data_IF_725648922463
#
_entry.id   IF_725648922463
#
_cell.length_a   1.000
_cell.length_b   1.000
_cell.length_c   1.000
_cell.angle_alpha   90.00
_cell.angle_beta   90.00
_cell.angle_gamma   90.00
#
_symmetry.space_group_name_H-M   'P 1'
#
loop_
_entity.id
_entity.type
_entity.pdbx_description
1 polymer ?
#
# COMPACT_ATOMS: atom_id res chain seq x y z
N UNK A 1 9.54 19.57 -28.12
CA UNK A 1 10.19 17.91 -27.44
C UNK A 1 11.00 18.75 -25.75
N UNK A 2 10.10 19.00 -24.76
CA UNK A 2 10.33 19.72 -23.69
C UNK A 2 9.98 18.65 -22.80
N UNK A 3 10.62 17.57 -22.32
CA UNK A 3 9.85 16.92 -20.61
C UNK A 3 10.43 17.77 -19.41
N UNK A 4 9.62 18.67 -18.79
CA UNK A 4 10.19 19.90 -17.67
C UNK A 4 10.10 18.06 -16.51
N UNK A 5 10.74 18.28 -15.60
CA UNK A 5 10.85 18.05 -14.39
C UNK A 5 10.34 18.35 -13.76
N UNK A 6 8.75 18.46 -13.40
CA UNK A 6 9.18 18.80 -11.73
C UNK A 6 8.29 17.67 -10.39
N UNK A 7 9.93 17.55 -9.64
CA UNK A 7 9.64 17.55 -8.82
C UNK A 7 8.72 18.23 -8.08
N UNK A 8 7.26 17.84 -8.17
CA UNK A 8 6.29 18.23 -7.28
C UNK A 8 5.70 18.03 -5.82
N UNK A 9 6.58 19.16 -5.21
CA UNK A 9 6.16 18.79 -3.68
C UNK A 9 5.25 18.45 -3.19
N UNK A 10 4.78 17.39 -2.69
CA UNK A 10 3.72 16.52 -2.00
C UNK A 10 2.47 17.51 -1.94
N UNK A 11 1.65 17.50 -2.79
CA UNK A 11 0.34 18.08 -2.45
C UNK A 11 -0.24 17.26 -2.09
N UNK A 12 -0.58 17.34 -0.51
CA UNK A 12 -1.46 16.65 0.50
C UNK A 12 -2.95 17.14 -0.16
N UNK A 13 -3.61 16.23 -1.13
CA UNK A 13 -4.96 16.33 -1.63
C UNK A 13 -5.80 15.17 -1.76
N UNK A 14 -5.34 13.90 -1.44
CA UNK A 14 -6.34 13.01 -1.05
C UNK A 14 -6.97 12.87 0.35
N UNK A 15 -6.71 13.78 1.28
CA UNK A 15 -7.42 13.98 2.93
C UNK A 15 -8.27 15.03 3.06
N UNK A 16 -8.40 16.40 2.28
CA UNK A 16 -8.93 17.15 2.23
C UNK A 16 -10.28 17.37 1.15
N UNK A 17 -10.48 16.56 0.42
CA UNK A 17 -11.79 16.45 -0.45
C UNK A 17 -12.95 15.89 0.00
N UNK A 18 -12.65 15.38 1.00
CA UNK A 18 -13.51 14.26 1.18
C UNK A 18 -14.44 14.80 2.88
N UNK A 19 -14.16 15.84 3.17
CA UNK A 19 -14.69 16.65 4.39
C UNK A 19 -16.37 17.14 4.57
N UNK A 20 -17.04 17.16 3.20
CA UNK A 20 -18.56 17.29 3.25
C UNK A 20 -19.29 16.36 2.22
N UNK A 21 -19.86 15.67 2.68
CA UNK A 21 -21.64 15.06 2.53
C UNK A 21 -21.72 13.91 3.10
N UNK A 22 -22.82 13.82 4.45
CA UNK A 22 -23.73 13.61 4.57
C UNK A 22 -24.46 13.40 5.51
N UNK A 23 -24.42 14.71 6.20
CA UNK A 23 -26.17 14.53 7.34
C UNK A 23 -27.06 14.88 6.50
N UNK A 24 -27.93 13.69 6.13
CA UNK A 24 -29.45 13.59 5.63
C UNK A 24 -30.03 12.38 5.72
N UNK A 25 -30.63 12.82 7.33
CA UNK A 25 -31.57 11.04 7.34
C UNK A 25 -33.13 11.43 7.21
N UNK A 26 -33.33 10.85 5.60
CA UNK A 26 -34.67 10.66 5.12
C UNK A 26 -34.65 10.54 3.66
N UNK A 27 -34.84 8.66 3.72
CA UNK A 27 -36.05 8.67 3.11
C UNK A 27 -36.15 6.79 3.22
N UNK A 28 -37.34 6.28 3.69
CA UNK A 28 -37.27 5.32 4.02
C UNK A 28 -37.95 4.46 2.82
N UNK A 29 -37.71 3.01 2.86
CA UNK A 29 -39.25 2.40 2.16
C UNK A 29 -38.97 1.66 0.53
N UNK A 30 -38.86 0.22 0.60
CA UNK A 30 -39.04 -0.09 -0.53
C UNK A 30 -38.77 -1.68 0.02
N UNK A 31 -40.17 -2.71 0.15
CA UNK A 31 -40.01 -4.23 0.51
C UNK A 31 -39.81 -5.05 -0.92
N UNK A 32 -39.18 -5.76 -0.77
CA UNK A 32 -39.37 -6.75 -1.89
C UNK A 32 -38.53 -8.15 -1.18
N UNK A 33 -39.54 -8.66 -0.94
CA UNK A 33 -39.02 -10.41 -0.31
C UNK A 33 -38.45 -11.36 -1.69
N UNK A 34 -37.28 -11.53 -1.52
CA UNK A 34 -36.64 -12.87 -1.82
C UNK A 34 -36.08 -13.12 -0.92
N UNK A 35 -36.50 -14.93 -0.56
CA UNK A 35 -36.20 -15.78 0.47
C UNK A 35 -34.70 -16.51 0.14
N UNK A 36 -33.67 -15.54 -0.26
CA UNK A 36 -32.31 -16.12 0.23
C UNK A 36 -32.08 -16.59 1.41
N UNK A 37 -31.86 -17.71 1.60
CA UNK A 37 -31.10 -18.53 2.55
C UNK A 37 -29.78 -18.45 2.59
N UNK A 38 -29.33 -16.49 2.72
CA UNK A 38 -28.31 -16.04 3.30
C UNK A 38 -27.56 -16.77 4.90
N UNK A 39 -26.88 -17.34 5.14
CA UNK A 39 -26.45 -17.81 6.59
C UNK A 39 -25.61 -16.54 6.99
N UNK A 40 -26.85 -15.71 7.75
CA UNK A 40 -26.00 -14.12 8.44
C UNK A 40 -25.84 -14.37 9.63
N UNK A 41 -24.21 -14.50 9.23
CA UNK A 41 -23.80 -14.70 10.75
C UNK A 41 -23.66 -13.21 11.30
N UNK A 42 -25.37 -12.56 12.35
CA UNK A 42 -25.53 -11.49 12.38
C UNK A 42 -24.35 -10.89 13.54
N UNK A 43 -23.24 -10.55 12.97
CA UNK A 43 -21.96 -9.67 14.44
C UNK A 43 -22.77 -8.45 14.65
N UNK A 44 -22.53 -8.52 15.69
CA UNK A 44 -23.67 -7.14 16.50
C UNK A 44 -22.58 -5.81 16.55
N UNK A 45 -23.10 -4.72 15.98
CA UNK A 45 -22.42 -3.54 15.64
C UNK A 45 -21.42 -3.26 16.81
N UNK A 46 -20.96 -3.55 17.49
CA UNK A 46 -19.47 -3.46 18.37
C UNK A 46 -18.63 -4.57 18.27
N UNK A 47 -19.12 -5.32 17.71
CA UNK A 47 -18.00 -6.68 17.18
C UNK A 47 -17.29 -6.28 15.94
N UNK A 48 -18.18 -5.62 14.99
CA UNK A 48 -17.45 -4.97 13.54
C UNK A 48 -16.97 -3.77 13.65
N UNK A 49 -16.88 -2.89 14.86
CA UNK A 49 -16.00 -1.85 14.91
C UNK A 49 -14.83 -2.26 15.47
N UNK A 50 -14.71 -3.33 16.33
CA UNK A 50 -13.54 -3.66 16.71
C UNK A 50 -12.39 -4.33 15.49
N UNK A 51 -12.82 -4.96 14.28
CA UNK A 51 -12.72 -5.33 13.29
C UNK A 51 -12.26 -4.49 12.51
N UNK A 52 -13.00 -3.30 11.79
CA UNK A 52 -13.05 -2.19 11.87
C UNK A 52 -11.73 -1.09 11.94
N UNK A 53 -11.79 -1.03 13.55
CA UNK A 53 -10.65 -0.25 14.19
C UNK A 53 -8.98 -1.17 13.52
N UNK A 54 -9.20 -2.48 13.54
CA UNK A 54 -7.86 -3.27 13.61
C UNK A 54 -7.65 -3.02 11.63
N UNK A 55 -8.26 -2.56 11.30
CA UNK A 55 -7.68 -1.92 9.75
C UNK A 55 -7.61 -0.59 9.69
N UNK A 56 -8.46 0.22 10.54
CA UNK A 56 -7.90 1.20 10.57
C UNK A 56 -6.20 1.25 11.02
N UNK A 57 -6.04 0.27 12.44
CA UNK A 57 -4.75 0.58 12.96
C UNK A 57 -3.74 0.44 11.33
N UNK A 58 -3.88 -1.04 10.84
CA UNK A 58 -3.21 -0.76 8.98
C UNK A 58 -3.03 0.61 8.61
N UNK A 59 -4.25 1.53 8.20
CA UNK A 59 -4.20 2.66 8.08
C UNK A 59 -3.25 3.57 8.07
N UNK A 60 -3.47 3.74 9.86
CA UNK A 60 -2.85 4.77 10.62
C UNK A 60 -1.11 4.57 11.02
N UNK A 61 -0.99 2.97 11.24
CA UNK A 61 0.59 2.24 11.43
C UNK A 61 1.10 2.28 9.84
N UNK A 62 0.45 2.63 8.70
CA UNK A 62 0.77 3.13 7.26
C UNK A 62 1.06 4.44 7.01
N UNK A 63 0.15 5.15 8.06
CA UNK A 63 0.05 6.57 8.04
C UNK A 63 1.24 7.59 8.50
N UNK A 64 2.43 7.95 6.93
CA UNK A 64 3.40 8.69 7.27
C UNK A 64 3.20 10.24 8.25
N UNK A 65 3.33 10.81 9.10
CA UNK A 65 3.09 11.54 9.64
C UNK A 65 3.54 12.66 8.41
N UNK A 66 3.17 13.72 7.98
CA UNK A 66 3.42 14.37 7.11
C UNK A 66 4.28 15.35 6.89
N UNK A 67 5.62 14.75 7.06
CA UNK A 67 6.79 15.17 6.79
C UNK A 67 7.28 14.25 5.72
N UNK A 68 7.69 14.81 4.85
CA UNK A 68 8.38 14.84 3.85
C UNK A 68 9.87 14.26 4.27
N UNK A 69 10.49 12.72 4.50
CA UNK A 69 11.49 12.97 4.72
C UNK A 69 12.67 14.23 4.62
N UNK A 70 12.78 14.49 5.51
CA UNK A 70 13.90 16.07 5.35
C UNK A 70 15.14 15.45 4.94
N UNK A 71 14.91 16.58 3.98
CA UNK A 71 16.27 17.11 2.92
C UNK A 71 17.63 17.27 4.32
N UNK A 72 17.26 17.53 5.43
CA UNK A 72 18.49 17.87 6.88
C UNK A 72 19.59 16.91 6.45
N UNK A 73 20.35 17.36 5.74
CA UNK A 73 21.79 17.02 5.89
C UNK A 73 22.38 15.55 6.66
N UNK A 74 23.10 14.71 5.99
CA UNK A 74 23.43 13.21 6.63
C UNK A 74 24.78 14.55 7.71
N UNK A 75 24.28 15.04 9.03
CA UNK A 75 25.26 15.85 9.86
C UNK A 75 24.93 15.25 11.44
N UNK A 76 23.94 14.15 11.51
CA UNK A 76 23.66 13.73 12.62
C UNK A 76 23.50 12.38 12.97
N UNK A 77 24.17 11.19 12.69
CA UNK A 77 23.62 9.69 12.45
C UNK A 77 24.74 9.49 13.61
N UNK A 78 25.11 9.50 14.60
CA UNK A 78 26.05 8.79 15.94
C UNK A 78 25.86 7.57 16.37
N UNK A 79 25.06 7.28 15.21
CA UNK A 79 24.60 5.52 15.82
C UNK A 79 25.03 4.45 14.59
N UNK A 80 25.85 3.32 14.75
CA UNK A 80 26.68 2.72 14.19
C UNK A 80 27.84 2.79 13.41
N UNK A 81 28.94 4.31 13.54
CA UNK A 81 29.94 4.12 12.55
C UNK A 81 31.20 3.36 13.82
N UNK A 82 30.74 2.07 14.36
CA UNK A 82 31.85 1.39 15.15
C UNK A 82 32.38 0.65 14.37
N UNK A 83 31.83 -0.33 12.83
CA UNK A 83 32.09 -1.05 12.39
C UNK A 83 32.56 -0.30 10.72
N UNK A 84 32.29 0.95 10.64
CA UNK A 84 32.90 1.45 9.37
C UNK A 84 34.93 2.62 9.82
N UNK A 85 34.65 2.51 11.47
CA UNK A 85 36.09 3.09 11.83
C UNK A 85 37.20 2.40 11.55
N UNK A 86 37.33 0.66 11.48
CA UNK A 86 38.27 -0.12 11.18
C UNK A 86 39.12 0.23 10.06
N UNK A 87 38.19 1.05 8.50
CA UNK A 87 38.85 1.32 7.59
C UNK A 87 39.60 2.49 7.73
N UNK A 88 39.25 3.63 8.46
CA UNK A 88 39.43 4.99 8.26
C UNK A 88 41.15 5.13 8.05
N UNK A 89 41.62 4.68 7.58
CA UNK A 89 42.92 5.26 6.97
C UNK A 89 43.38 6.36 6.18
N UNK A 90 42.52 6.67 5.60
CA UNK A 90 42.61 7.81 4.42
C UNK A 90 41.35 8.71 3.76
N UNK A 91 40.62 9.00 4.55
CA UNK A 91 39.37 9.69 4.42
C UNK A 91 39.29 11.07 4.47
N UNK A 92 40.35 11.72 3.90
CA UNK A 92 40.51 13.21 3.92
C UNK A 92 40.23 13.94 2.15
N UNK A 93 40.25 13.13 1.23
CA UNK A 93 40.36 12.80 -0.01
C UNK A 93 39.30 12.25 -0.88
N UNK A 94 37.90 11.87 -0.48
CA UNK A 94 37.56 11.44 -0.87
C UNK A 94 36.93 12.39 -1.44
N UNK A 95 37.14 13.07 -2.92
CA UNK A 95 36.32 14.17 -3.84
C UNK A 95 34.66 13.67 -3.92
N UNK A 96 34.47 14.55 -3.98
CA UNK A 96 32.62 15.09 -4.71
C UNK A 96 32.34 14.08 -5.72
N UNK A 97 32.96 13.54 -6.41
CA UNK A 97 32.39 12.78 -7.62
C UNK A 97 32.63 11.73 -7.23
N UNK A 98 33.46 11.26 -5.76
CA UNK A 98 33.06 10.02 -5.10
C UNK A 98 32.15 9.09 -4.89
N UNK A 99 31.21 10.73 -4.06
CA UNK A 99 29.78 10.36 -3.40
C UNK A 99 29.12 10.29 -4.22
N UNK A 100 28.78 11.16 -5.74
CA UNK A 100 27.89 11.39 -6.86
C UNK A 100 27.48 9.61 -7.16
N UNK A 101 29.59 9.48 -7.82
CA UNK A 101 28.83 7.58 -8.22
C UNK A 101 28.74 6.91 -7.37
N UNK A 102 29.28 6.76 -6.20
CA UNK A 102 28.46 6.17 -4.61
C UNK A 102 27.10 5.71 -4.58
N UNK A 103 26.17 7.08 -4.87
CA UNK A 103 24.86 7.27 -4.64
C UNK A 103 23.88 6.88 -5.63
N UNK A 104 24.87 6.91 -7.07
CA UNK A 104 24.32 6.61 -8.25
C UNK A 104 24.28 4.95 -8.32
N UNK A 105 25.13 4.08 -7.63
CA UNK A 105 25.56 2.55 -7.68
C UNK A 105 24.65 2.39 -6.89
N UNK A 106 24.26 2.51 -5.83
CA UNK A 106 23.27 2.31 -4.55
C UNK A 106 21.40 2.53 -5.50
N UNK A 107 21.60 3.68 -6.04
CA UNK A 107 20.02 3.67 -6.36
C UNK A 107 19.93 2.67 -8.19
N UNK A 108 21.13 2.12 -8.83
CA UNK A 108 21.07 1.45 -9.58
C UNK A 108 20.87 0.15 -9.09
N UNK A 109 21.35 -0.27 -8.13
CA UNK A 109 21.28 -1.59 -7.04
C UNK A 109 19.91 -1.63 -7.02
N UNK A 110 19.33 -0.76 -6.12
CA UNK A 110 17.57 -0.49 -6.01
C UNK A 110 17.08 -0.89 -7.46
N UNK A 111 17.40 -0.11 -8.10
CA UNK A 111 16.16 -0.19 -9.65
C UNK A 111 16.52 -1.57 -9.82
N UNK A 112 17.43 -2.26 -9.92
CA UNK A 112 17.96 -3.53 -10.69
C UNK A 112 16.90 -5.14 -9.70
N UNK A 113 17.01 -4.53 -8.45
CA UNK A 113 16.76 -5.27 -7.25
C UNK A 113 14.87 -5.15 -6.88
N UNK A 114 14.41 -3.86 -7.81
CA UNK A 114 12.69 -3.73 -7.88
C UNK A 114 12.38 -4.43 -9.55
N UNK A 115 13.27 -4.32 -10.11
CA UNK A 115 12.74 -4.86 -11.60
C UNK A 115 12.53 -6.05 -11.43
N UNK A 116 13.59 -6.88 -11.12
CA UNK A 116 13.99 -8.44 -10.45
C UNK A 116 11.98 -8.93 -9.55
N UNK A 117 11.88 -8.26 -8.78
CA UNK A 117 10.77 -8.04 -7.82
C UNK A 117 9.44 -8.36 -8.64
N UNK A 118 9.39 -6.81 -9.80
CA UNK A 118 8.34 -6.82 -10.40
C UNK A 118 8.26 -8.19 -11.46
N UNK A 119 9.14 -8.78 -11.83
CA UNK A 119 8.96 -9.04 -12.67
C UNK A 119 8.39 -10.80 -12.39
N UNK A 120 9.26 -11.26 -10.93
CA UNK A 120 8.93 -12.09 -10.32
C UNK A 120 7.31 -12.08 -9.69
N UNK A 121 6.69 -11.12 -9.41
CA UNK A 121 5.31 -10.63 -8.84
C UNK A 121 4.75 -10.70 -9.94
N UNK A 122 4.83 -10.54 -11.16
CA UNK A 122 3.80 -10.15 -12.11
C UNK A 122 3.68 -11.89 -12.53
N UNK A 123 4.45 -12.80 -12.45
CA UNK A 123 4.49 -14.30 -12.81
C UNK A 123 3.51 -15.04 -12.00
N UNK A 124 3.85 -14.59 -10.25
CA UNK A 124 3.24 -15.29 -9.10
C UNK A 124 1.79 -15.05 -8.89
N UNK A 125 1.14 -13.43 -9.30
CA UNK A 125 0.03 -12.95 -9.78
C UNK A 125 -0.62 -13.48 -10.68
N UNK A 126 0.05 -13.61 -11.80
CA UNK A 126 -0.67 -14.35 -13.10
C UNK A 126 -1.12 -15.82 -12.52
N UNK A 127 -0.49 -16.55 -12.03
CA UNK A 127 -0.85 -18.00 -11.39
C UNK A 127 -2.02 -17.99 -10.18
N UNK A 128 -2.06 -16.94 -9.50
CA UNK A 128 -2.62 -16.84 -8.52
C UNK A 128 -4.24 -16.75 -9.07
N UNK A 129 -4.35 -15.33 -9.80
CA UNK A 129 -5.52 -15.36 -10.52
C UNK A 129 -6.12 -16.06 -11.65
N UNK A 130 -4.77 -17.10 -11.93
CA UNK A 130 -6.06 -18.19 -13.09
C UNK A 130 -6.93 -18.93 -12.15
N UNK A 131 -6.47 -19.08 -10.88
CA UNK A 131 -7.23 -19.89 -10.18
C UNK A 131 -8.73 -18.94 -9.54
N UNK A 132 -9.58 -18.33 -10.15
CA UNK A 132 -10.17 -17.37 -10.41
C UNK A 132 -11.03 -16.94 -8.65
N UNK A 133 -11.16 -18.54 -8.10
CA UNK A 133 -11.86 -18.01 -6.52
C UNK A 133 -10.61 -17.96 -5.90
N UNK A 134 -9.14 -17.28 -5.85
CA UNK A 134 -8.42 -17.12 -4.86
C UNK A 134 -8.24 -15.70 -5.39
N UNK A 135 -8.51 -14.90 -6.52
CA UNK A 135 -8.26 -13.42 -7.04
C UNK A 135 -9.06 -12.43 -5.84
N UNK A 136 -8.78 -11.83 -5.07
CA UNK A 136 -9.25 -10.85 -4.66
C UNK A 136 -10.14 -9.79 -4.72
N UNK A 137 -9.48 -9.23 -5.50
CA UNK A 137 -9.70 -8.09 -6.30
C UNK A 137 -10.74 -8.06 -7.53
N UNK A 138 -10.96 -9.56 -8.27
CA UNK A 138 -12.08 -9.71 -8.91
C UNK A 138 -13.48 -9.89 -8.27
N UNK A 139 -13.83 -10.23 -7.16
CA UNK A 139 -14.41 -10.77 -6.75
C UNK A 139 -15.28 -9.07 -5.70
N UNK A 140 -14.39 -8.43 -5.53
CA UNK A 140 -14.74 -6.91 -4.54
C UNK A 140 -15.77 -6.66 -5.37
N UNK A 141 -16.89 -6.15 -4.06
CA UNK A 141 -18.19 -5.18 -4.71
C UNK A 141 -17.75 -4.19 -5.27
N UNK A 142 -19.02 -3.69 -6.28
CA UNK A 142 -18.33 -2.23 -7.23
C UNK A 142 -18.83 -1.44 -5.98
N UNK A 143 -19.60 -1.48 -4.68
CA UNK A 143 -19.61 -0.38 -4.24
C UNK A 143 -17.98 0.18 -3.94
N UNK A 144 -17.28 -0.78 -3.23
CA UNK A 144 -15.56 -0.76 -2.78
C UNK A 144 -14.84 -0.46 -4.02
N UNK A 145 -15.42 -0.39 -5.50
CA UNK A 145 -14.37 0.36 -6.32
C UNK A 145 -14.23 1.76 -6.29
N UNK A 146 -13.14 2.59 -6.16
CA UNK A 146 -13.22 3.93 -6.58
C UNK A 146 -14.29 4.60 -7.61
N UNK A 147 -14.83 5.41 -6.94
CA UNK A 147 -15.68 6.31 -8.19
C UNK A 147 -15.07 6.44 -9.39
N UNK A 148 -13.70 7.11 -9.85
CA UNK A 148 -13.15 7.34 -10.62
C UNK A 148 -13.02 5.87 -11.48
N UNK A 149 -13.45 4.97 -11.24
CA UNK A 149 -13.75 4.02 -12.09
C UNK A 149 -14.70 3.77 -12.88
N UNK A 150 -16.02 3.99 -12.38
CA UNK A 150 -16.89 4.65 -13.12
C UNK A 150 -17.34 5.88 -14.25
N UNK A 151 -16.31 6.86 -13.96
CA UNK A 151 -16.35 7.68 -15.24
C UNK A 151 -15.80 6.94 -16.79
N UNK A 152 -16.58 7.74 -17.62
CA UNK A 152 -15.85 7.75 -18.72
C UNK A 152 -14.98 7.70 -19.29
N UNK A 153 -13.83 7.85 -18.92
CA UNK A 153 -12.70 8.06 -19.89
C UNK A 153 -12.03 7.16 -18.64
N UNK A 154 -11.99 6.27 -17.84
CA UNK A 154 -11.39 4.96 -17.15
C UNK A 154 -11.49 3.90 -18.23
N UNK A 155 -10.48 3.93 -19.06
CA UNK A 155 -10.31 2.34 -19.87
C UNK A 155 -10.35 1.49 -18.55
N UNK A 156 -10.62 0.16 -19.37
CA UNK A 156 -10.47 -1.26 -18.78
C UNK A 156 -9.01 -1.53 -18.39
N UNK A 157 -8.13 -1.48 -19.94
CA UNK A 157 -6.43 -1.08 -19.07
C UNK A 157 -6.11 -0.62 -17.73
N UNK A 158 -6.47 0.76 -17.77
CA UNK A 158 -6.45 1.33 -16.61
C UNK A 158 -6.76 0.88 -15.24
N UNK A 159 -8.38 0.13 -15.07
CA UNK A 159 -8.55 -0.57 -14.54
C UNK A 159 -7.60 -1.66 -13.79
N UNK A 160 -7.22 -2.15 -14.65
CA UNK A 160 -6.14 -3.38 -14.67
C UNK A 160 -5.25 -3.03 -14.22
N UNK A 161 -4.17 -2.12 -14.29
CA UNK A 161 -3.24 -1.41 -13.91
C UNK A 161 -3.12 -1.20 -12.50
N UNK A 162 -4.47 -0.43 -12.29
CA UNK A 162 -4.69 -0.46 -10.93
C UNK A 162 -4.92 -1.30 -10.11
N UNK A 163 -5.79 -2.70 -10.48
CA UNK A 163 -5.58 -3.49 -9.89
C UNK A 163 -4.22 -4.67 -9.46
N UNK A 164 -3.71 -4.49 -10.88
CA UNK A 164 -2.42 -5.02 -10.55
C UNK A 164 -1.49 -4.60 -9.66
N UNK A 165 -1.41 -3.44 -9.29
CA UNK A 165 -0.48 -2.59 -8.70
C UNK A 165 -0.87 -2.73 -7.22
N UNK A 166 -2.24 -3.11 -6.72
CA UNK A 166 -2.81 -3.67 -5.66
C UNK A 166 -2.70 -5.05 -5.79
N UNK A 167 -2.56 -5.83 -6.18
CA UNK A 167 -1.98 -6.96 -6.08
C UNK A 167 -0.61 -7.34 -6.07
N UNK A 168 0.15 -6.49 -6.73
CA UNK A 168 1.76 -6.40 -6.05
C UNK A 168 1.67 -5.70 -4.77
N UNK A 169 0.90 -5.25 -3.97
CA UNK A 169 1.66 -4.85 -2.75
C UNK A 169 0.64 -5.64 -1.87
N UNK A 170 -0.45 -6.40 -2.02
CA UNK A 170 -1.30 -7.42 -0.94
C UNK A 170 -0.70 -8.30 -1.29
N UNK A 171 -0.58 -8.96 -2.28
CA UNK A 171 -0.14 -10.38 -2.35
C UNK A 171 1.55 -11.02 -1.88
N UNK A 172 2.51 -9.88 -2.20
CA UNK A 172 4.07 -9.85 -2.27
C UNK A 172 3.97 -9.74 -0.24
N UNK A 173 2.95 -8.97 0.15
CA UNK A 173 2.74 -8.92 1.60
C UNK A 173 2.50 -10.25 2.25
N UNK A 174 1.65 -10.61 1.62
CA UNK A 174 1.46 -12.16 2.24
C UNK A 174 2.00 -13.03 2.10
N UNK A 175 3.12 -13.16 1.04
CA UNK A 175 3.91 -14.39 0.43
C UNK A 175 3.36 -14.81 -0.62
N UNK A 176 2.17 -14.37 -1.68
CA UNK A 176 1.52 -14.73 -1.85
C UNK A 176 1.26 -16.82 -1.48
N UNK A 177 0.53 -16.49 -0.42
CA UNK A 177 -0.03 -17.40 0.58
C UNK A 177 -1.47 -17.45 0.33
N UNK A 178 -2.01 -18.57 -0.71
CA UNK A 178 -3.49 -18.28 -0.58
C UNK A 178 -4.39 -19.01 0.46
N UNK A 179 -3.77 -18.95 1.08
CA UNK A 179 -3.96 -19.37 2.33
C UNK A 179 -4.39 -18.00 3.44
N UNK A 180 -3.86 -16.97 3.54
CA UNK A 180 -3.34 -15.95 3.83
C UNK A 180 -4.50 -14.80 3.04
N UNK A 181 -4.39 -14.79 1.70
CA UNK A 181 -5.12 -14.32 0.92
C UNK A 181 -6.58 -14.38 1.17
N UNK A 182 -6.79 -15.69 1.24
CA UNK A 182 -8.24 -16.25 1.05
C UNK A 182 -8.58 -15.55 2.83
N UNK A 183 -8.10 -15.90 3.85
CA UNK A 183 -8.19 -15.27 4.76
C UNK A 183 -8.45 -13.57 5.26
N UNK A 184 -7.71 -13.05 4.18
CA UNK A 184 -7.86 -11.41 3.76
C UNK A 184 -9.40 -11.00 3.12
N UNK A 185 -9.74 -11.85 2.22
CA UNK A 185 -10.72 -11.69 1.64
C UNK A 185 -11.83 -11.95 2.78
N UNK A 186 -11.56 -13.35 3.75
CA UNK A 186 -13.23 -13.28 4.02
C UNK A 186 -13.16 -12.12 5.47
N UNK A 187 -11.93 -11.67 5.76
CA UNK A 187 -12.09 -10.45 6.78
C UNK A 187 -12.71 -9.18 6.09
N UNK A 188 -12.37 -8.75 4.67
CA UNK A 188 -13.08 -7.80 3.92
C UNK A 188 -14.74 -7.91 3.48
N UNK A 189 -15.04 -9.17 3.14
CA UNK A 189 -16.24 -9.81 3.15
C UNK A 189 -17.49 -9.75 4.73
N UNK A 190 -16.76 -9.79 5.67
CA UNK A 190 -17.33 -9.07 6.93
C UNK A 190 -17.25 -8.24 6.97
N UNK A 191 -16.30 -7.35 7.08
CA UNK A 191 -16.42 -5.75 7.12
C UNK A 191 -17.07 -4.74 6.01
N UNK A 192 -17.61 -5.28 4.84
CA UNK A 192 -17.81 -4.62 3.61
C UNK A 192 -19.20 -4.36 4.19
N UNK A 193 -20.18 -4.79 5.41
CA UNK A 193 -21.56 -4.62 5.41
C UNK A 193 -22.11 -3.66 5.76
N UNK A 194 -21.31 -2.79 6.04
CA UNK A 194 -21.47 -1.37 7.07
C UNK A 194 -20.50 -0.10 6.22
N UNK A 195 -21.01 0.81 6.12
CA UNK A 195 -20.10 1.93 5.51
C UNK A 195 -18.80 2.82 5.84
N UNK A 196 -18.61 2.52 7.35
CA UNK A 196 -17.36 2.28 7.98
C UNK A 196 -16.80 1.31 7.59
N UNK A 197 -17.14 0.22 7.21
CA UNK A 197 -16.08 -1.26 6.86
C UNK A 197 -15.75 -0.50 5.07
N UNK A 198 -17.04 -0.22 4.43
CA UNK A 198 -16.41 -0.06 2.71
C UNK A 198 -15.52 0.86 3.16
N UNK A 199 -15.46 1.91 3.67
CA UNK A 199 -14.83 3.20 3.43
C UNK A 199 -12.89 2.58 3.96
N UNK A 200 -12.83 2.17 4.99
CA UNK A 200 -11.96 1.39 5.36
C UNK A 200 -10.90 0.37 4.55
N UNK A 201 -12.08 -0.31 3.59
CA UNK A 201 -10.98 -1.27 2.81
C UNK A 201 -11.01 -0.14 1.41
N UNK A 202 -11.59 0.48 0.88
CA UNK A 202 -11.25 1.58 0.20
C UNK A 202 -9.86 2.33 0.35
N UNK A 203 -9.94 2.76 1.70
CA UNK A 203 -8.38 3.17 2.36
C UNK A 203 -7.51 2.43 1.96
N UNK A 204 -7.24 1.27 2.78
CA UNK A 204 -6.57 -0.12 2.37
C UNK A 204 -6.19 -0.13 1.22
N UNK A 205 -6.88 -0.05 0.01
CA UNK A 205 -6.56 -0.73 -0.93
C UNK A 205 -6.25 0.29 -1.86
N UNK A 206 -6.76 1.11 -1.90
CA UNK A 206 -6.72 2.40 -3.07
C UNK A 206 -6.02 3.56 -2.26
N UNK A 207 -5.92 3.84 -1.28
CA UNK A 207 -5.51 4.91 -0.47
C UNK A 207 -4.26 4.58 0.15
N UNK A 208 -3.72 3.03 0.42
CA UNK A 208 -2.34 3.02 0.72
C UNK A 208 -2.02 2.05 -0.30
N UNK A 209 -2.50 0.68 -0.68
CA UNK A 209 -1.42 -0.09 -1.05
C UNK A 209 -1.12 0.59 -2.73
N UNK A 210 -1.91 0.83 -3.04
CA UNK A 210 -1.95 1.67 -4.44
C UNK A 210 -1.34 2.86 -4.15
N UNK A 211 -1.23 3.53 -3.55
CA UNK A 211 0.37 4.34 -3.25
C UNK A 211 1.53 4.46 -2.93
N UNK A 212 1.42 3.35 -2.23
CA UNK A 212 2.78 2.69 -1.87
C UNK A 212 3.15 2.11 -3.27
N UNK A 213 2.04 1.67 -4.21
CA UNK A 213 3.04 0.33 -5.43
C UNK A 213 3.27 1.85 -6.18
N UNK A 214 2.22 3.27 -6.46
CA UNK A 214 2.32 4.26 -7.34
C UNK A 214 4.11 4.63 -6.77
N UNK A 215 4.53 5.10 -5.99
CA UNK A 215 5.86 5.28 -5.23
C UNK A 215 6.65 4.63 -6.13
N UNK A 216 6.72 2.93 -5.74
CA UNK A 216 7.47 2.09 -5.78
C UNK A 216 7.65 2.07 -7.60
N UNK A 217 6.78 2.09 -7.93
CA UNK A 217 6.64 2.47 -9.91
C UNK A 217 7.12 3.18 -10.89
N UNK A 218 7.06 4.98 -9.42
CA UNK A 218 7.93 5.84 -9.84
C UNK A 218 9.51 5.77 -9.81
N UNK A 219 9.70 4.92 -8.52
CA UNK A 219 11.19 5.13 -8.12
C UNK A 219 11.64 4.11 -9.32
N UNK A 220 11.32 2.87 -9.30
CA UNK A 220 11.67 1.93 -10.67
C UNK A 220 12.07 2.70 -12.28
N UNK A 221 11.60 4.18 -12.69
CA UNK A 221 11.57 4.59 -13.18
C UNK A 221 13.42 5.74 -13.21
N UNK A 222 12.70 6.16 -12.08
CA UNK A 222 13.59 7.64 -11.48
C UNK A 222 15.28 6.52 -11.38
N UNK A 223 15.56 5.27 -11.16
CA UNK A 223 16.65 4.48 -10.77
C UNK A 223 17.09 3.96 -12.24
N UNK A 224 16.57 4.29 -13.06
CA UNK A 224 16.78 3.81 -14.67
C UNK A 224 18.08 4.90 -15.03
N UNK A 225 19.09 3.89 -15.43
CA UNK A 225 20.78 5.09 -16.02
C UNK A 225 20.71 5.84 -16.47
N UNK A 226 19.66 6.20 -17.68
CA UNK A 226 19.58 8.05 -18.42
C UNK A 226 18.66 8.46 -17.16
N UNK A 227 18.35 8.51 -16.54
CA UNK A 227 18.01 9.13 -15.63
C UNK A 227 18.67 9.81 -14.25
N UNK A 228 19.68 9.16 -13.82
CA UNK A 228 20.53 9.10 -13.00
C UNK A 228 21.66 9.99 -13.34
N UNK A 229 22.24 9.87 -14.22
CA UNK A 229 23.37 10.50 -15.29
C UNK A 229 22.97 12.30 -15.02
N UNK A 230 21.76 12.24 -15.19
CA UNK A 230 21.08 13.80 -15.61
C UNK A 230 21.17 14.40 -14.38
N UNK A 231 20.86 13.57 -13.07
CA UNK A 231 20.48 14.15 -11.70
C UNK A 231 21.89 15.02 -11.23
N UNK A 232 21.51 16.32 -10.13
CA UNK A 232 22.37 16.84 -9.58
C UNK A 232 22.46 16.12 -8.43
N UNK A 233 23.99 15.88 -7.62
CA UNK A 233 23.83 15.24 -6.82
C UNK A 233 23.25 15.31 -5.08
N UNK A 234 22.40 16.15 -5.19
CA UNK A 234 21.37 16.80 -4.24
C UNK A 234 19.93 16.28 -4.35
N UNK A 235 19.16 15.94 -5.88
CA UNK A 235 18.33 15.55 -6.55
C UNK A 235 18.52 13.87 -6.26
N UNK A 236 19.88 13.64 -6.35
CA UNK A 236 19.93 11.78 -6.18
C UNK A 236 20.00 11.49 -4.79
N UNK A 237 20.75 12.43 -3.94
CA UNK A 237 20.55 12.27 -2.20
C UNK A 237 18.74 12.01 -2.06
N UNK A 238 18.45 13.05 -3.01
CA UNK A 238 16.70 13.16 -2.43
C UNK A 238 15.77 12.02 -2.63
N UNK A 239 16.39 11.23 -4.17
CA UNK A 239 15.84 10.25 -4.49
C UNK A 239 16.08 8.81 -3.54
N UNK A 240 17.64 9.04 -3.15
CA UNK A 240 17.86 7.72 -2.60
C UNK A 240 17.06 7.38 -1.11
N UNK A 241 16.68 9.18 -0.85
CA UNK A 241 16.10 8.68 0.55
C UNK A 241 14.90 8.98 0.86
N UNK A 242 14.24 8.98 -0.50
CA UNK A 242 12.63 8.67 -0.95
C UNK A 242 12.65 7.47 -1.48
N UNK A 243 13.39 6.37 -2.30
CA UNK A 243 13.73 5.01 -2.20
C UNK A 243 13.82 4.19 -0.98
N UNK A 244 15.00 4.43 -0.33
CA UNK A 244 14.75 4.03 1.23
C UNK A 244 13.42 4.39 2.18
N UNK A 245 13.13 5.21 1.76
CA UNK A 245 11.57 5.57 2.51
C UNK A 245 10.48 4.83 2.07
N UNK A 246 10.09 4.89 0.92
CA UNK A 246 9.04 4.12 0.26
C UNK A 246 9.13 2.43 0.75
N UNK A 247 10.19 2.06 0.40
CA UNK A 247 10.62 0.65 0.45
C UNK A 247 10.45 0.24 2.34
N UNK A 248 10.89 0.88 3.24
CA UNK A 248 10.23 0.92 4.56
C UNK A 248 9.08 0.79 4.56
N UNK A 249 8.73 2.14 4.07
CA UNK A 249 6.42 1.84 4.07
C UNK A 249 5.74 0.58 3.91
N UNK A 250 6.70 -0.01 2.41
CA UNK A 250 6.11 -1.36 1.73
C UNK A 250 6.29 -2.30 2.76
N UNK A 251 7.71 -2.45 3.38
CA UNK A 251 7.78 -3.43 4.56
C UNK A 251 6.84 -3.10 6.13
N UNK A 252 6.41 -1.97 6.17
CA UNK A 252 5.90 -1.93 7.72
C UNK A 252 4.25 -2.19 7.11
N UNK A 253 3.95 -2.08 5.68
CA UNK A 253 2.61 -2.29 5.53
C UNK A 253 2.53 -3.97 5.46
N UNK A 254 3.43 -4.62 4.76
CA UNK A 254 3.86 -6.11 4.71
C UNK A 254 3.56 -6.59 6.30
N UNK A 255 4.18 -6.25 7.50
CA UNK A 255 3.85 -6.71 9.03
C UNK A 255 2.44 -6.18 9.25
N UNK A 256 1.78 -4.99 9.08
CA UNK A 256 0.75 -4.86 9.51
C UNK A 256 0.02 -5.94 8.65
N UNK A 257 -0.29 -5.72 7.85
CA UNK A 257 -0.74 -6.81 7.19
C UNK A 257 -1.19 -8.37 7.31
N UNK A 258 0.00 -8.83 7.67
CA UNK A 258 0.26 -10.54 7.82
C UNK A 258 -0.54 -10.17 9.65
N UNK A 259 0.15 -9.59 10.77
CA UNK A 259 -0.77 -9.05 11.99
C UNK A 259 -2.24 -9.53 11.77
N UNK A 260 -2.57 -8.51 11.08
CA UNK A 260 -4.06 -8.77 10.66
C UNK A 260 -4.47 -9.86 10.04
N UNK A 261 -3.95 -10.63 9.14
CA UNK A 261 -4.54 -11.62 8.04
C UNK A 261 -4.08 -12.92 9.34
N UNK A 262 -3.04 -12.77 10.81
CA UNK A 262 -2.90 -13.80 11.59
C UNK A 262 -4.03 -13.70 13.03
N UNK A 263 -3.88 -12.55 13.34
CA UNK A 263 -4.77 -12.37 14.95
C UNK A 263 -6.24 -12.39 14.39
N UNK A 264 -6.67 -11.30 13.10
CA UNK A 264 -8.42 -11.02 13.07
C UNK A 264 -9.49 -12.21 13.05
N UNK A 265 -8.89 -13.06 12.31
CA UNK A 265 -9.77 -14.49 12.13
C UNK A 265 -9.71 -15.16 13.32
N UNK A 266 -8.81 -15.19 13.89
CA UNK A 266 -9.17 -15.81 15.40
C UNK A 266 -9.95 -15.23 16.17
N UNK A 267 -9.96 -13.43 16.32
CA UNK A 267 -11.00 -13.03 17.54
C UNK A 267 -12.15 -12.84 16.52
N UNK A 268 -12.11 -13.03 15.65
CA UNK A 268 -13.67 -13.44 14.68
C UNK A 268 -14.51 -14.66 15.06
N UNK A 269 -13.70 -15.73 14.67
CA UNK A 269 -14.29 -17.15 15.53
C UNK A 269 -14.23 -16.89 17.04
N UNK A 270 -13.63 -16.18 17.86
CA UNK A 270 -14.07 -16.44 19.63
C UNK A 270 -15.62 -15.46 19.76
N UNK A 271 -15.69 -14.54 18.68
CA UNK A 271 -16.33 -13.69 18.71
C UNK A 271 -17.77 -14.21 18.41
N UNK A 272 -17.62 -15.44 17.21
CA UNK A 272 -18.80 -16.05 16.74
C UNK A 272 -19.46 -17.18 17.67
N UNK A 273 -18.37 -17.79 18.19
CA UNK A 273 -18.49 -18.80 19.50
C UNK A 273 -19.06 -18.24 20.60
N UNK A 274 -18.91 -17.20 21.49
CA UNK A 274 -19.21 -16.38 22.50
C UNK A 274 -20.90 -16.00 22.52
N UNK A 275 -21.44 -15.77 20.76
CA UNK A 275 -22.73 -15.18 20.37
C UNK A 275 -23.72 -16.37 20.41
N UNK A 276 -23.28 -17.54 19.85
CA UNK A 276 -23.79 -18.59 20.01
C UNK A 276 -24.46 -19.80 21.18
N UNK A 277 -23.44 -19.40 22.47
CA UNK A 277 -23.91 -19.95 23.74
C UNK A 277 -25.00 -18.91 24.02
N UNK A 278 -25.48 -17.93 23.60
CA UNK A 278 -26.95 -17.80 24.42
C UNK A 278 -28.21 -17.85 23.58
#
# INVERSE_FOLDING_TARGET
MLHLIFFKKREVNSSLFFFAYNLNPNKSKLKHNNKFNLITTNLNTTKLSIIVATLTLICISCAVSPMAPEVNSYTNTKEDTENLKNASGDINSLSQKSLKEVTIAKLKEFGNKLTAQKNEETTKIEKITAEKESDLLETLDSKIQPVYFTKPETTEETKNNVKMQIKRIIYSSLDYDKGEIKKLKEIIEKVKRKDEGEYMIIDLLYGKALDIQTQIDKHLESTKEDNLNTLSEENLKELLIHVEFDLILKEKFKKALKKTVGEVPQEIQKIEKETNIK
#
